data_IF_177266312454
#
_entry.id   IF_177266312454
#
_cell.length_a   1.000
_cell.length_b   1.000
_cell.length_c   1.000
_cell.angle_alpha   90.00
_cell.angle_beta   90.00
_cell.angle_gamma   90.00
#
_symmetry.space_group_name_H-M   'P 1'
#
loop_
_entity.id
_entity.type
_entity.pdbx_description
1 polymer ?
#
# COMPACT_ATOMS: atom_id res chain seq x y z
N UNK A 1 0.73 19.53 -11.36
CA UNK A 1 -0.67 18.74 -10.67
C UNK A 1 -0.56 19.59 -8.66
N UNK A 2 -1.64 20.12 -8.03
CA UNK A 2 -1.47 20.39 -7.14
C UNK A 2 -2.46 19.22 -6.25
N UNK A 3 -1.33 18.31 -5.29
CA UNK A 3 -2.18 17.20 -4.39
C UNK A 3 -2.85 17.80 -3.32
N UNK A 4 -3.62 17.94 -3.16
CA UNK A 4 -4.72 18.70 -1.98
C UNK A 4 -5.44 17.55 -1.28
N UNK A 5 -5.80 16.75 -1.13
CA UNK A 5 -6.86 15.78 -0.76
C UNK A 5 -6.75 14.12 -1.47
N UNK A 6 -7.70 13.57 -0.80
CA UNK A 6 -7.31 11.91 -1.13
C UNK A 6 -7.60 11.47 -2.44
N UNK A 7 -8.95 12.12 -2.95
CA UNK A 7 -9.09 11.83 -3.88
C UNK A 7 -8.63 12.78 -5.48
N UNK A 8 -7.61 13.54 -5.22
CA UNK A 8 -6.32 13.77 -5.72
C UNK A 8 -5.48 12.96 -5.92
N UNK A 9 -5.17 12.13 -5.33
CA UNK A 9 -4.03 10.62 -5.35
C UNK A 9 -4.72 9.87 -6.23
N UNK A 10 -5.79 9.89 -5.67
CA UNK A 10 -6.81 8.45 -6.20
C UNK A 10 -6.51 8.55 -7.48
N UNK A 11 -6.64 10.33 -8.03
CA UNK A 11 -6.82 10.42 -9.88
C UNK A 11 -5.75 10.11 -10.43
N UNK A 12 -4.91 10.64 -9.49
CA UNK A 12 -3.53 10.83 -10.41
C UNK A 12 -2.71 9.30 -10.58
N UNK A 13 -3.04 8.29 -9.04
CA UNK A 13 -2.62 6.64 -9.38
C UNK A 13 -3.48 6.21 -10.77
N UNK A 14 -4.64 6.98 -10.78
CA UNK A 14 -5.46 5.83 -11.66
C UNK A 14 -5.79 6.74 -13.62
N UNK A 15 -5.08 7.84 -13.08
CA UNK A 15 -4.66 8.05 -14.57
C UNK A 15 -3.57 7.35 -15.16
N UNK A 16 -2.49 6.60 -14.08
CA UNK A 16 -1.16 6.03 -14.27
C UNK A 16 -1.69 4.56 -14.83
N UNK A 17 -0.91 4.69 -16.00
CA UNK A 17 -1.84 2.82 -16.66
C UNK A 17 -0.82 1.52 -15.79
N UNK A 18 0.26 2.42 -15.65
CA UNK A 18 1.56 1.33 -15.08
C UNK A 18 0.60 0.34 -13.88
N UNK A 19 0.24 1.92 -12.99
CA UNK A 19 -0.13 1.47 -11.28
C UNK A 19 -1.57 0.90 -11.61
N UNK A 20 -2.36 0.69 -12.19
CA UNK A 20 -3.27 0.44 -12.62
C UNK A 20 -2.97 -0.82 -13.08
N UNK A 21 -2.63 -1.60 -14.36
CA UNK A 21 -1.88 -2.73 -14.51
C UNK A 21 -1.64 -3.63 -13.25
N UNK A 22 -1.09 -2.86 -12.27
CA UNK A 22 -0.35 -3.70 -11.01
C UNK A 22 -1.54 -3.83 -9.92
N UNK A 23 -2.25 -3.04 -9.69
CA UNK A 23 -3.73 -3.10 -9.18
C UNK A 23 -4.69 -4.20 -9.67
N UNK A 24 -4.84 -3.90 -10.94
CA UNK A 24 -5.39 -4.97 -11.45
C UNK A 24 -5.33 -6.31 -11.18
N UNK A 25 -3.54 -6.86 -11.98
CA UNK A 25 -2.86 -8.51 -11.41
C UNK A 25 -3.09 -8.36 -10.05
N UNK A 26 -3.29 -7.52 -9.14
CA UNK A 26 -3.17 -8.06 -7.44
C UNK A 26 -4.87 -8.46 -7.60
N UNK A 27 -5.30 -7.51 -7.91
CA UNK A 27 -7.02 -7.72 -8.00
C UNK A 27 -7.69 -9.26 -8.53
N UNK A 28 -6.87 -9.94 -9.03
CA UNK A 28 -7.50 -11.24 -9.85
C UNK A 28 -6.98 -12.30 -9.07
N UNK A 29 -6.47 -12.55 -7.78
CA UNK A 29 -6.12 -13.01 -7.29
C UNK A 29 -6.99 -13.30 -5.94
N UNK A 30 -7.38 -12.43 -6.02
CA UNK A 30 -9.06 -12.42 -4.91
C UNK A 30 -8.27 -12.60 -3.60
N UNK A 31 -7.26 -12.14 -2.59
CA UNK A 31 -6.60 -11.83 -1.45
C UNK A 31 -7.63 -11.54 -1.07
N UNK A 32 -7.93 -12.28 0.49
CA UNK A 32 -8.39 -11.16 1.60
C UNK A 32 -7.65 -9.47 2.18
N UNK A 33 -8.51 -8.75 2.08
CA UNK A 33 -8.21 -7.87 3.11
C UNK A 33 -6.35 -7.02 2.50
N UNK A 34 -6.25 -6.86 0.61
CA UNK A 34 -5.04 -6.82 0.25
C UNK A 34 -4.95 -5.62 0.03
N UNK A 35 -3.91 -5.07 -0.05
CA UNK A 35 -3.72 -3.14 -0.04
C UNK A 35 -1.98 -3.61 -0.81
N UNK A 36 -1.82 -2.80 -2.11
CA UNK A 36 -0.36 -2.11 -2.31
C UNK A 36 0.38 -0.86 -1.66
N UNK A 37 1.36 -1.26 -0.98
CA UNK A 37 2.06 -0.46 -0.36
C UNK A 37 3.27 0.05 -0.42
N UNK A 38 4.21 0.24 0.37
CA UNK A 38 3.92 2.08 0.92
C UNK A 38 5.15 3.01 -0.41
N UNK A 39 5.98 1.84 -0.60
CA UNK A 39 6.65 3.24 -1.63
C UNK A 39 6.06 3.18 -2.94
N UNK A 40 4.88 2.51 -3.51
CA UNK A 40 4.09 2.50 -4.44
C UNK A 40 3.40 3.79 -4.30
N UNK A 41 2.67 4.00 -3.49
CA UNK A 41 2.15 5.74 -3.24
C UNK A 41 2.70 6.58 -3.22
N UNK A 42 3.43 6.68 -2.00
CA UNK A 42 4.46 7.58 -1.81
C UNK A 42 5.09 7.93 -3.08
N UNK A 43 5.84 7.46 -3.62
CA UNK A 43 6.69 7.83 -4.65
C UNK A 43 5.75 8.51 -6.30
N UNK A 44 4.92 8.21 -6.00
CA UNK A 44 3.85 8.48 -6.94
C UNK A 44 3.43 10.04 -6.90
N UNK A 45 2.67 10.12 -5.72
CA UNK A 45 3.17 11.79 -4.84
C UNK A 45 4.06 12.56 -5.17
N UNK A 46 5.02 12.23 -4.73
CA UNK A 46 6.19 13.24 -4.72
C UNK A 46 6.84 12.72 -6.38
N UNK A 47 6.88 12.07 -6.87
CA UNK A 47 7.12 12.44 -8.62
C UNK A 47 6.04 13.57 -8.66
N UNK A 48 4.47 13.39 -8.61
CA UNK A 48 3.78 14.43 -8.45
C UNK A 48 4.20 16.26 -8.71
N UNK A 49 4.35 15.71 -7.07
CA UNK A 49 4.66 17.02 -6.48
C UNK A 49 6.09 17.99 -6.68
N UNK A 50 7.33 16.98 -7.20
CA UNK A 50 8.60 17.56 -7.75
C UNK A 50 8.30 18.06 -9.50
N UNK A 51 6.86 17.60 -9.81
CA UNK A 51 7.00 17.87 -11.16
C UNK A 51 8.03 16.96 -12.13
N UNK A 52 8.42 15.09 -11.63
CA UNK A 52 9.23 14.31 -12.06
C UNK A 52 8.63 13.96 -13.68
N UNK A 53 9.08 14.28 -14.66
CA UNK A 53 8.50 13.20 -15.88
C UNK A 53 8.80 11.86 -15.95
N UNK A 54 9.83 11.13 -15.33
CA UNK A 54 10.23 10.23 -14.97
C UNK A 54 9.67 9.64 -13.80
N UNK A 55 9.39 8.25 -13.94
CA UNK A 55 8.59 7.50 -12.39
C UNK A 55 10.10 7.21 -12.04
N UNK A 56 10.12 7.67 -9.89
CA UNK A 56 11.42 7.41 -9.36
C UNK A 56 11.38 5.76 -8.99
N UNK A 57 12.66 4.87 -9.28
CA UNK A 57 12.06 3.38 -9.05
C UNK A 57 12.49 2.83 -7.86
N UNK A 58 11.56 2.63 -7.69
CA UNK A 58 11.31 1.51 -6.58
C UNK A 58 12.02 -0.33 -6.43
N UNK A 59 12.41 -0.05 -5.36
CA UNK A 59 13.13 -1.37 -5.11
C UNK A 59 12.80 -2.46 -5.03
N UNK A 60 10.95 -2.34 -4.65
CA UNK A 60 9.93 -3.56 -4.78
C UNK A 60 8.53 -2.99 -4.54
N UNK A 61 7.45 -4.26 -5.38
CA UNK A 61 6.42 -3.71 -4.99
C UNK A 61 5.50 -4.17 -3.48
N UNK A 62 5.15 -3.77 -2.27
CA UNK A 62 5.09 -4.37 -1.09
C UNK A 62 3.27 -4.49 -1.64
N UNK A 63 3.10 -5.82 -1.85
CA UNK A 63 1.37 -6.85 -1.80
C UNK A 63 1.12 -6.65 0.00
N UNK A 64 0.49 -6.25 0.72
CA UNK A 64 -0.14 -7.20 1.93
C UNK A 64 -1.14 -7.71 1.77
N UNK A 65 -1.56 -8.47 2.68
CA UNK A 65 -2.92 -8.98 3.12
C UNK A 65 -3.22 -9.31 4.47
N UNK A 66 -4.15 -9.46 4.78
CA UNK A 66 -4.68 -10.24 6.28
C UNK A 66 -5.31 -11.42 5.99
N UNK A 67 -4.49 -12.83 6.39
CA UNK A 67 -5.19 -13.79 6.23
C UNK A 67 -4.77 -14.66 7.87
N UNK A 68 -6.21 -14.17 9.18
CA UNK A 68 -5.27 -15.07 9.85
C UNK A 68 -5.40 -16.88 9.94
N UNK A 69 -6.41 -17.17 8.78
CA UNK A 69 -6.49 -19.01 8.98
C UNK A 69 -5.23 -19.80 8.12
N UNK A 70 -3.95 -18.93 7.70
CA UNK A 70 -2.98 -19.06 7.23
C UNK A 70 -1.95 -18.37 7.41
N UNK A 71 -0.97 -18.53 7.77
CA UNK A 71 0.16 -17.94 8.51
C UNK A 71 1.46 -18.39 8.38
N UNK A 72 1.34 -19.44 6.92
CA UNK A 72 2.71 -19.97 6.46
C UNK A 72 3.43 -19.10 5.37
N UNK A 73 4.57 -18.67 5.20
CA UNK A 73 5.40 -17.80 4.38
C UNK A 73 5.36 -18.74 3.23
N UNK A 74 5.18 -19.91 3.35
CA UNK A 74 4.81 -21.08 1.71
C UNK A 74 4.67 -19.85 0.37
N UNK A 75 3.09 -19.42 1.27
CA UNK A 75 1.93 -19.34 0.82
C UNK A 75 1.95 -17.81 -0.10
N UNK A 76 2.73 -17.00 0.96
CA UNK A 76 3.27 -15.58 0.57
C UNK A 76 4.37 -15.87 -0.85
N UNK A 77 5.43 -16.51 -0.82
CA UNK A 77 6.19 -17.12 -1.96
C UNK A 77 5.20 -17.45 -2.98
N UNK A 78 4.38 -18.72 -3.08
CA UNK A 78 3.34 -18.57 -4.14
C UNK A 78 2.53 -17.50 -4.55
N UNK A 79 1.97 -16.64 -4.33
CA UNK A 79 1.21 -15.29 -4.33
C UNK A 79 2.51 -14.42 -4.95
N UNK A 80 3.55 -14.13 -4.21
CA UNK A 80 4.86 -13.55 -5.25
C UNK A 80 5.17 -13.80 -7.00
N UNK A 81 5.47 -15.60 -6.81
CA UNK A 81 4.94 -16.41 -8.42
C UNK A 81 4.23 -16.05 -8.85
N UNK A 82 2.82 -16.31 -8.65
CA UNK A 82 1.98 -15.87 -9.49
C UNK A 82 1.57 -14.57 -9.79
N UNK A 83 2.15 -13.33 -8.94
CA UNK A 83 2.19 -12.06 -9.50
C UNK A 83 3.60 -11.93 -10.44
N UNK A 84 4.81 -12.54 -10.51
CA UNK A 84 5.29 -12.40 -11.72
C UNK A 84 5.45 -13.28 -12.78
N UNK A 85 4.12 -13.95 -12.87
CA UNK A 85 3.93 -14.53 -13.99
C UNK A 85 2.84 -13.67 -14.78
N UNK A 86 1.80 -13.02 -14.15
CA UNK A 86 0.91 -11.99 -14.46
C UNK A 86 1.51 -10.86 -14.80
N UNK A 87 2.68 -10.41 -14.30
CA UNK A 87 3.21 -8.92 -14.49
C UNK A 87 4.83 -9.13 -14.08
N UNK A 88 5.07 -9.91 -15.26
CA UNK A 88 6.96 -10.22 -15.84
C UNK A 88 7.90 -8.58 -15.21
N UNK A 89 8.95 -8.78 -14.53
CA UNK A 89 10.10 -7.76 -14.16
C UNK A 89 9.72 -6.95 -12.90
N UNK A 90 8.29 -7.27 -12.40
CA UNK A 90 8.46 -6.37 -10.96
C UNK A 90 8.81 -7.29 -9.92
N UNK A 91 9.74 -6.31 -9.12
CA UNK A 91 10.13 -7.13 -7.83
C UNK A 91 8.93 -6.85 -6.98
N UNK A 92 8.00 -7.95 -6.75
CA UNK A 92 6.81 -8.35 -5.82
C UNK A 92 7.20 -9.09 -4.64
N UNK A 93 6.97 -8.31 -3.71
CA UNK A 93 7.12 -8.55 -2.27
C UNK A 93 5.36 -8.86 -1.73
N UNK A 94 5.58 -10.14 -0.99
CA UNK A 94 3.93 -10.42 -0.70
C UNK A 94 4.39 -10.49 0.86
N UNK A 95 3.26 -10.09 1.73
CA UNK A 95 3.40 -10.16 3.14
C UNK A 95 2.37 -10.23 3.88
N UNK A 96 1.87 -11.69 4.40
CA UNK A 96 1.16 -11.57 5.35
C UNK A 96 0.91 -10.67 6.31
N UNK A 97 -0.09 -10.07 6.85
CA UNK A 97 0.47 -9.05 8.09
C UNK A 97 -0.19 -10.35 9.26
N UNK A 98 -1.69 -10.88 8.98
CA UNK A 98 -1.16 -11.71 10.47
C UNK A 98 -0.32 -12.70 10.78
N UNK A 99 0.57 -12.84 9.99
CA UNK A 99 2.28 -13.45 10.18
C UNK A 99 2.52 -12.33 10.69
N UNK A 100 2.96 -11.43 10.10
CA UNK A 100 4.27 -10.37 10.45
C UNK A 100 4.08 -9.26 11.74
N UNK A 101 3.08 -9.52 12.50
CA UNK A 101 3.46 -9.26 13.77
C UNK A 101 4.55 -10.08 14.52
N UNK A 102 4.19 -11.17 14.05
CA UNK A 102 5.50 -12.12 15.10
C UNK A 102 6.85 -11.67 14.59
N UNK A 103 7.34 -11.82 13.04
CA UNK A 103 8.54 -11.72 13.03
C UNK A 103 8.55 -9.75 13.45
N UNK A 104 8.01 -9.07 13.38
CA UNK A 104 7.83 -7.73 14.05
C UNK A 104 8.12 -7.71 15.38
N UNK A 105 7.99 -8.56 16.26
CA UNK A 105 7.65 -9.08 17.57
C UNK A 105 6.88 -7.67 18.01
N UNK A 106 5.63 -7.40 17.66
CA UNK A 106 4.29 -6.53 17.91
C UNK A 106 2.99 -7.54 18.07
N UNK A 107 2.27 -6.98 18.45
CA UNK A 107 0.96 -7.14 19.39
C UNK A 107 0.00 -7.79 17.67
N UNK A 108 -0.48 -8.84 17.88
CA UNK A 108 -1.27 -9.12 16.09
C UNK A 108 -2.05 -8.21 16.02
N UNK A 109 -2.05 -8.08 15.02
CA UNK A 109 -2.75 -7.56 13.85
C UNK A 109 -4.38 -7.44 13.66
N UNK A 110 -5.40 -6.73 13.59
CA UNK A 110 -6.96 -7.12 13.63
C UNK A 110 -7.39 -6.62 12.05
N UNK A 111 -6.14 -6.26 11.09
CA UNK A 111 -6.28 -6.13 9.39
C UNK A 111 -5.23 -5.62 8.81
N UNK A 112 -5.42 -5.72 7.39
CA UNK A 112 -4.11 -4.50 6.82
C UNK A 112 -3.72 -3.65 6.95
N UNK A 113 -5.35 -3.10 7.61
CA UNK A 113 -4.91 -1.58 7.42
C UNK A 113 -4.55 -1.32 8.62
N UNK A 114 -4.63 -1.82 9.77
CA UNK A 114 -3.78 -1.89 11.40
C UNK A 114 -2.51 -2.40 10.86
N UNK A 115 -1.85 -3.13 10.21
CA UNK A 115 -0.62 -3.30 9.83
C UNK A 115 -0.12 -2.28 9.16
N UNK A 116 -0.23 -1.32 8.22
CA UNK A 116 -0.45 0.02 7.83
C UNK A 116 -0.16 1.00 8.82
N UNK A 117 -1.09 0.92 9.13
CA UNK A 117 -0.70 2.35 9.92
C UNK A 117 0.80 2.02 11.87
N UNK A 118 1.04 0.56 11.26
CA UNK A 118 2.49 0.54 12.46
C UNK A 118 3.49 0.11 11.38
N UNK A 119 3.03 0.94 10.40
CA UNK A 119 4.80 1.38 9.38
C UNK A 119 5.51 2.25 10.15
N UNK A 120 7.15 2.37 9.81
CA UNK A 120 7.62 3.18 10.26
C UNK A 120 7.80 4.50 10.33
N UNK A 121 7.14 4.90 8.88
CA UNK A 121 6.86 6.14 8.93
C UNK A 121 5.75 6.70 8.75
N UNK A 122 4.71 7.73 9.04
CA UNK A 122 3.68 8.21 8.68
C UNK A 122 3.58 8.41 7.06
N UNK A 123 3.89 8.93 6.43
CA UNK A 123 4.83 9.08 4.90
C UNK A 123 4.92 7.49 4.06
N UNK A 124 4.94 6.32 4.99
CA UNK A 124 4.59 5.40 4.00
C UNK A 124 3.88 4.33 4.53
N UNK A 125 2.94 4.67 5.95
CA UNK A 125 1.75 4.04 6.26
C UNK A 125 0.52 4.94 4.81
N UNK A 126 0.73 4.23 3.93
CA UNK A 126 -0.46 4.22 2.76
C UNK A 126 -0.70 3.03 1.94
N UNK A 127 -1.79 3.26 1.17
CA UNK A 127 -2.21 1.99 0.73
C UNK A 127 -3.30 2.06 -0.54
N UNK A 128 -2.88 1.55 -1.31
CA UNK A 128 -4.29 1.34 -2.27
C UNK A 128 -4.52 0.50 -2.79
N UNK A 129 -5.89 -0.11 -3.18
CA UNK A 129 -6.48 -1.06 -3.99
C UNK A 129 -7.48 -1.20 -4.46
N UNK A 130 -8.07 -2.40 -5.12
CA UNK A 130 -9.44 -2.01 -6.26
C UNK A 130 -10.43 -2.87 -5.19
N UNK A 131 -11.66 -2.15 -5.38
CA UNK A 131 -12.99 -3.25 -4.95
C UNK A 131 -13.66 -3.82 -5.80
N UNK A 132 -14.71 -4.64 -5.67
CA UNK A 132 -15.07 -5.34 -6.42
C UNK A 132 -15.40 -4.77 -7.95
N UNK A 133 -15.80 -3.55 -8.10
CA UNK A 133 -16.52 -2.71 -8.82
C UNK A 133 -14.93 -1.97 -9.72
N UNK A 134 -13.95 -2.13 -9.55
CA UNK A 134 -12.83 -2.00 -9.83
C UNK A 134 -12.43 -0.34 -9.50
N UNK A 135 -13.14 0.24 -8.25
CA UNK A 135 -13.27 1.18 -7.71
C UNK A 135 -11.68 1.43 -6.53
N UNK A 136 -10.47 2.30 -7.10
CA UNK A 136 -9.54 2.40 -6.63
C UNK A 136 -9.87 3.63 -4.92
N UNK A 137 -9.48 2.48 -3.98
CA UNK A 137 -9.72 2.71 -3.13
C UNK A 137 -8.11 3.61 -2.07
N UNK A 138 -8.00 4.36 -1.49
CA UNK A 138 -7.18 4.56 -1.04
C UNK A 138 -6.73 4.90 0.68
N UNK A 139 -6.42 3.90 1.30
CA UNK A 139 -6.45 4.07 2.99
C UNK A 139 -4.73 5.12 3.07
N UNK A 140 -5.10 5.71 4.50
CA UNK A 140 -3.83 6.69 4.53
C UNK A 140 -4.48 6.69 6.83
N UNK A 141 -4.47 6.27 7.19
CA UNK A 141 -4.50 5.59 8.59
C UNK A 141 -4.19 6.88 9.51
N UNK A 142 -2.88 7.27 9.22
CA UNK A 142 -1.86 8.70 9.44
C UNK A 142 -2.40 10.10 8.67
N UNK A 143 -3.20 9.68 8.51
CA UNK A 143 -3.94 11.17 6.72
C UNK A 143 -2.73 11.20 5.94
N UNK A 144 -2.70 12.26 4.80
CA UNK A 144 -1.75 12.35 3.73
C UNK A 144 -0.99 13.54 3.86
N UNK A 145 -1.39 14.32 5.19
CA UNK A 145 -1.08 15.79 5.04
C UNK A 145 0.58 15.75 5.18
N UNK A 146 1.43 14.76 6.12
CA UNK A 146 2.67 14.67 5.63
C UNK A 146 3.47 14.47 4.37
N UNK A 147 2.12 13.39 4.01
CA UNK A 147 3.17 13.06 2.24
C UNK A 147 3.13 13.80 1.30
N UNK A 148 1.98 14.77 1.42
CA UNK A 148 1.48 16.16 0.20
C UNK A 148 2.44 17.27 0.73
N UNK A 149 3.01 17.69 2.12
CA UNK A 149 3.94 18.40 2.44
C UNK A 149 5.30 18.01 2.65
N UNK A 150 5.80 16.64 1.76
CA UNK A 150 6.94 16.23 1.98
C UNK A 150 7.51 15.94 3.76
N UNK A 151 6.99 15.61 4.70
CA UNK A 151 7.09 15.46 6.21
C UNK A 151 7.49 14.28 5.95
N UNK A 152 8.55 14.08 6.85
CA UNK A 152 8.58 12.33 7.03
C UNK A 152 8.95 12.04 8.58
N UNK A 153 7.60 11.93 9.44
CA UNK A 153 7.99 11.47 10.64
C UNK A 153 7.56 10.07 11.26
N UNK A 154 8.50 9.42 12.23
CA UNK A 154 8.00 8.48 13.07
C UNK A 154 6.84 7.90 13.51
N UNK A 155 6.09 6.79 13.13
CA UNK A 155 5.19 6.68 13.25
C UNK A 155 4.46 6.62 14.78
N UNK A 156 5.79 6.16 15.61
CA UNK A 156 5.47 6.00 16.86
C UNK A 156 5.60 7.44 17.72
N UNK A 157 6.49 8.39 16.98
CA UNK A 157 6.12 9.24 17.74
C UNK A 157 4.50 10.30 17.69
N UNK A 158 3.44 9.40 16.88
CA UNK A 158 2.37 10.63 16.77
C UNK A 158 0.97 9.46 17.51
N UNK A 159 -0.11 9.90 17.09
CA UNK A 159 -1.43 8.91 17.18
C UNK A 159 -2.30 8.93 15.72
N UNK A 160 -2.52 7.84 15.53
CA UNK A 160 -3.51 7.53 14.13
C UNK A 160 -4.42 8.26 13.86
N UNK A 161 -4.88 8.47 12.76
CA UNK A 161 -5.95 8.98 12.50
C UNK A 161 -7.10 8.00 11.98
N UNK A 162 -7.31 7.25 13.10
CA UNK A 162 -8.58 6.56 12.73
C UNK A 162 -9.96 7.31 12.47
N UNK A 163 -10.25 8.43 11.78
CA UNK A 163 -11.47 8.83 11.97
C UNK A 163 -12.49 8.02 12.05
N UNK A 164 -13.86 8.19 12.95
CA UNK A 164 -14.71 6.89 12.96
C UNK A 164 -15.70 7.53 11.84
N UNK A 165 -15.76 7.26 10.66
CA UNK A 165 -16.96 7.11 9.78
C UNK A 165 -18.49 7.27 10.52
N UNK A 166 -18.95 8.37 10.94
CA UNK A 166 -20.41 8.33 11.27
C UNK A 166 -21.02 8.27 9.61
#
# INVERSE_FOLDING_TARGET
MIIKNKEDIVNVIREDEWMMILLKAVNTLNLPDWWICAGFVRSKIWDVLHNFCTRTPIPDIDVIYFDPTNIDESVEKKIEEKLKLLVPQIPWSVKNQARMHIKNNMSPYSSSVDGISKFPETVTSLGVKLDEKENLLLTAPWGIVDVVNLVCIPSFCTVPCFNSGG
#
